data_IF_668963038182
#
_entry.id   IF_668963038182
#
_cell.length_a   1.000
_cell.length_b   1.000
_cell.length_c   1.000
_cell.angle_alpha   90.00
_cell.angle_beta   90.00
_cell.angle_gamma   90.00
#
_symmetry.space_group_name_H-M   'P 1'
#
loop_
_entity.id
_entity.type
_entity.pdbx_description
1 polymer ?
#
# COMPACT_ATOMS: atom_id res chain seq x y z
N UNK A 1 -13.78 49.04 -19.27
CA UNK A 1 -13.52 47.93 -19.88
C UNK A 1 -12.24 47.03 -19.27
N UNK A 2 -11.44 47.17 -18.64
CA UNK A 2 -10.18 46.30 -18.12
C UNK A 2 -10.58 45.47 -16.93
N UNK A 3 -11.18 45.93 -16.08
CA UNK A 3 -11.97 44.86 -15.38
C UNK A 3 -13.01 43.77 -15.63
N UNK A 4 -13.46 43.65 -17.06
CA UNK A 4 -13.86 42.46 -17.20
C UNK A 4 -13.14 41.32 -18.12
N UNK A 5 -12.26 42.16 -19.03
CA UNK A 5 -10.94 41.36 -19.18
C UNK A 5 -10.18 40.26 -18.37
N UNK A 6 -9.82 40.73 -16.84
CA UNK A 6 -9.48 40.02 -15.90
C UNK A 6 -10.43 39.09 -15.73
N UNK A 7 -11.59 39.17 -15.34
CA UNK A 7 -12.89 38.11 -14.69
C UNK A 7 -12.92 37.45 -16.01
N UNK A 8 -12.56 37.41 -17.58
CA UNK A 8 -12.57 36.44 -18.03
C UNK A 8 -11.33 35.80 -18.58
N UNK A 9 -10.08 36.06 -18.20
CA UNK A 9 -8.67 35.38 -17.94
C UNK A 9 -8.99 34.33 -17.33
N UNK A 10 -9.51 34.82 -16.02
CA UNK A 10 -9.45 34.47 -14.55
C UNK A 10 -10.36 32.72 -14.70
N UNK A 11 -11.85 33.43 -15.03
CA UNK A 11 -12.29 32.37 -15.73
C UNK A 11 -12.11 30.94 -16.93
N UNK A 12 -11.36 31.39 -17.87
CA UNK A 12 -10.82 30.70 -18.89
C UNK A 12 -9.32 29.61 -18.19
N UNK A 13 -8.68 30.58 -17.09
CA UNK A 13 -7.58 30.11 -16.54
C UNK A 13 -7.63 28.58 -15.56
N UNK A 14 -9.19 29.27 -15.19
CA UNK A 14 -9.65 28.11 -14.03
C UNK A 14 -10.52 27.40 -14.95
N UNK A 15 -11.03 27.18 -16.07
CA UNK A 15 -11.73 25.94 -16.91
C UNK A 15 -10.31 25.09 -17.35
N UNK A 16 -9.24 26.10 -17.74
CA UNK A 16 -8.37 25.39 -18.09
C UNK A 16 -7.74 24.42 -16.61
N UNK A 17 -7.32 24.39 -15.61
CA UNK A 17 -6.78 24.09 -14.80
C UNK A 17 -7.52 22.58 -14.34
N UNK A 18 -9.06 23.12 -14.17
CA UNK A 18 -10.23 21.85 -14.05
C UNK A 18 -10.10 20.73 -15.09
N UNK A 19 -9.60 21.50 -16.61
CA UNK A 19 -9.95 20.05 -17.47
C UNK A 19 -8.59 19.13 -17.69
N UNK A 20 -7.24 20.00 -16.87
CA UNK A 20 -5.70 19.52 -17.01
C UNK A 20 -6.15 18.07 -16.06
N UNK A 21 -6.88 18.20 -14.65
CA UNK A 21 -6.93 17.82 -13.76
C UNK A 21 -7.89 16.34 -13.84
N UNK A 22 -7.09 14.99 -14.97
CA UNK A 22 -7.22 13.71 -14.29
C UNK A 22 -7.27 13.14 -13.48
N UNK A 23 -7.96 12.21 -13.43
CA UNK A 23 -8.00 11.14 -12.29
C UNK A 23 -6.78 10.03 -12.48
N UNK A 24 -5.71 10.21 -11.84
CA UNK A 24 -4.70 9.51 -11.84
C UNK A 24 -5.16 8.17 -11.63
N UNK A 25 -4.60 6.77 -12.08
CA UNK A 25 -4.93 5.56 -11.45
C UNK A 25 -3.56 5.05 -10.54
N UNK A 26 -3.66 5.17 -9.26
CA UNK A 26 -3.44 4.54 -8.11
C UNK A 26 -3.34 3.08 -8.00
N UNK A 27 -2.53 2.32 -8.75
CA UNK A 27 -2.18 0.61 -8.33
C UNK A 27 -1.60 0.58 -7.18
N UNK A 28 -2.42 -0.47 -6.33
CA UNK A 28 -1.73 -0.62 -5.30
C UNK A 28 -0.63 -2.20 -5.68
N UNK A 29 0.14 -1.71 -5.20
CA UNK A 29 1.74 -2.80 -6.13
C UNK A 29 2.38 -3.77 -5.23
N UNK A 30 2.06 -4.98 -5.53
CA UNK A 30 2.44 -5.98 -5.13
C UNK A 30 3.90 -6.63 -5.25
N UNK A 31 4.38 -5.76 -5.51
CA UNK A 31 5.86 -6.49 -6.61
C UNK A 31 6.98 -6.80 -5.89
N UNK A 32 7.11 -6.18 -4.36
CA UNK A 32 7.94 -6.17 -3.35
C UNK A 32 7.38 -7.83 -2.71
N UNK A 33 6.71 -8.35 -3.27
CA UNK A 33 6.08 -9.77 -2.75
C UNK A 33 6.76 -11.05 -3.72
N UNK A 34 6.97 -11.99 -2.94
CA UNK A 34 7.03 -13.34 -3.53
C UNK A 34 6.00 -13.90 -3.35
N UNK A 35 4.88 -13.88 -4.25
CA UNK A 35 3.75 -14.81 -4.33
C UNK A 35 3.76 -16.28 -5.34
N UNK A 36 5.36 -16.57 -5.93
CA UNK A 36 5.26 -17.86 -6.32
C UNK A 36 5.83 -18.88 -5.65
N UNK A 37 6.77 -18.65 -4.61
CA UNK A 37 6.62 -19.67 -3.57
C UNK A 37 5.45 -19.92 -2.30
N UNK A 38 5.44 -21.09 -1.83
CA UNK A 38 4.78 -21.76 -1.12
C UNK A 38 5.99 -22.72 0.11
N UNK A 39 6.04 -21.70 1.21
CA UNK A 39 6.83 -21.88 2.23
C UNK A 39 6.34 -22.33 3.63
N UNK A 40 6.76 -23.96 4.22
CA UNK A 40 7.22 -23.46 5.44
C UNK A 40 7.71 -23.22 6.61
N UNK A 41 7.19 -22.13 7.50
CA UNK A 41 8.38 -21.43 8.30
C UNK A 41 7.96 -22.01 9.77
N UNK A 42 8.89 -22.50 10.20
CA UNK A 42 8.95 -22.68 11.66
C UNK A 42 10.24 -21.66 11.96
N UNK A 43 9.97 -20.40 12.85
CA UNK A 43 10.59 -19.53 14.32
C UNK A 43 10.28 -18.90 14.85
N UNK A 44 10.45 -18.12 15.56
CA UNK A 44 10.27 -16.76 16.67
C UNK A 44 9.74 -15.40 16.18
N UNK A 45 8.19 -15.54 16.24
CA UNK A 45 7.79 -14.49 16.01
C UNK A 45 8.03 -13.04 16.56
N UNK A 46 8.99 -11.97 15.73
CA UNK A 46 9.52 -10.91 16.69
C UNK A 46 9.00 -9.97 16.34
N UNK A 47 7.63 -9.91 15.76
CA UNK A 47 7.10 -8.58 15.33
C UNK A 47 5.38 -9.05 15.15
N UNK A 48 4.42 -8.95 15.74
CA UNK A 48 3.11 -8.67 14.95
C UNK A 48 2.25 -7.33 15.05
N UNK A 49 2.07 -6.90 13.91
CA UNK A 49 1.96 -5.66 13.58
C UNK A 49 0.14 -5.61 13.03
N UNK A 50 -0.79 -5.38 14.10
CA UNK A 50 -2.11 -5.42 13.78
C UNK A 50 -2.85 -3.74 13.60
N UNK A 51 -2.62 -3.59 12.04
CA UNK A 51 -2.84 -2.38 11.74
C UNK A 51 -3.58 -2.64 10.05
N UNK A 52 -4.81 -1.42 9.95
CA UNK A 52 -4.35 -1.33 8.53
C UNK A 52 -3.68 -0.65 7.65
N UNK A 53 -3.66 -0.63 6.44
CA UNK A 53 -4.88 -1.84 5.32
C UNK A 53 -4.26 -3.28 5.47
N UNK A 54 -3.33 -3.35 6.29
CA UNK A 54 -2.99 -4.93 5.92
C UNK A 54 -2.33 -5.07 7.20
N UNK A 55 -2.62 -6.40 7.81
CA UNK A 55 -1.45 -6.66 9.13
C UNK A 55 -0.81 -7.75 8.64
N UNK A 56 0.95 -7.34 9.23
CA UNK A 56 2.13 -8.34 9.06
C UNK A 56 2.25 -8.76 10.45
N UNK A 57 3.33 -9.80 9.84
CA UNK A 57 4.28 -10.55 10.89
C UNK A 57 5.48 -11.03 10.36
N UNK A 58 6.41 -10.57 11.43
CA UNK A 58 7.84 -11.01 11.45
C UNK A 58 8.34 -11.80 12.09
N UNK A 59 9.05 -12.64 11.39
CA UNK A 59 9.67 -14.51 11.66
C UNK A 59 11.32 -14.17 12.08
N UNK A 60 11.88 -14.71 12.81
CA UNK A 60 13.15 -14.88 12.54
C UNK A 60 12.99 -16.49 12.93
N UNK A 61 13.76 -17.27 12.18
CA UNK A 61 14.32 -18.40 11.84
C UNK A 61 15.80 -18.52 11.05
N UNK A 62 16.16 -19.81 11.06
CA UNK A 62 17.37 -20.54 10.88
C UNK A 62 16.83 -21.20 8.96
N UNK A 63 17.68 -21.02 8.25
CA UNK A 63 17.50 -21.44 7.06
C UNK A 63 18.17 -23.09 7.43
N UNK A 64 18.09 -23.90 5.93
CA UNK A 64 18.41 -25.46 6.43
C UNK A 64 19.98 -25.28 6.16
N UNK A 65 20.34 -24.39 6.01
CA UNK A 65 22.28 -23.74 5.61
C UNK A 65 22.84 -23.44 7.32
N UNK A 66 21.79 -23.44 8.40
CA UNK A 66 22.46 -22.90 9.55
C UNK A 66 22.50 -21.44 9.73
N UNK A 67 22.06 -20.47 8.63
CA UNK A 67 21.82 -18.80 8.54
C UNK A 67 20.69 -18.17 9.42
N UNK A 68 20.96 -17.50 10.28
CA UNK A 68 19.62 -16.54 10.73
C UNK A 68 19.12 -16.03 9.37
N UNK A 69 18.26 -15.90 9.44
CA UNK A 69 16.81 -15.15 8.04
C UNK A 69 15.66 -14.33 8.80
N UNK A 70 15.33 -13.39 8.45
CA UNK A 70 14.57 -12.57 8.68
C UNK A 70 12.94 -12.83 8.10
N UNK A 71 12.05 -13.51 7.85
CA UNK A 71 10.54 -12.92 7.30
C UNK A 71 10.03 -12.61 7.22
N UNK A 72 9.43 -11.51 6.71
CA UNK A 72 8.34 -10.25 6.16
C UNK A 72 7.02 -11.03 6.05
N UNK A 73 5.92 -11.19 6.55
CA UNK A 73 4.59 -12.14 5.84
C UNK A 73 3.44 -10.78 6.13
N UNK A 74 3.03 -10.87 5.05
CA UNK A 74 1.54 -9.90 4.55
C UNK A 74 0.52 -10.87 4.84
N UNK A 75 -0.55 -10.50 5.76
CA UNK A 75 -1.79 -11.05 5.95
C UNK A 75 -2.69 -9.93 4.72
N UNK A 76 -4.25 -10.46 5.35
CA UNK A 76 -5.80 -9.60 5.14
C UNK A 76 -5.61 -8.52 6.07
N UNK A 77 -6.64 -7.56 5.35
CA UNK A 77 -6.80 -6.36 6.20
C UNK A 77 -7.43 -6.77 7.56
N UNK A 78 -7.41 -5.59 8.56
CA UNK A 78 -7.99 -6.49 9.69
C UNK A 78 -9.34 -6.98 9.81
N UNK A 79 -9.72 -6.11 8.64
CA UNK A 79 -11.96 -6.70 8.50
C UNK A 79 -11.64 -7.84 8.18
N UNK A 80 -10.73 -8.47 7.38
CA UNK A 80 -10.98 -9.66 7.30
C UNK A 80 -10.67 -10.72 8.55
N UNK A 81 -9.07 -10.48 8.81
CA UNK A 81 -8.72 -11.37 9.84
C UNK A 81 -9.50 -11.28 10.76
N UNK A 82 -10.53 -10.42 11.69
CA UNK A 82 -11.12 -10.46 12.41
C UNK A 82 -12.19 -11.31 12.48
N UNK A 83 -12.73 -12.19 14.07
CA UNK A 83 -13.46 -13.13 13.90
C UNK A 83 -15.12 -12.52 13.27
N UNK A 84 -15.75 -13.05 12.79
CA UNK A 84 -17.17 -12.55 11.94
C UNK A 84 -18.48 -12.60 13.14
N UNK A 85 -18.32 -12.92 14.29
CA UNK A 85 -19.10 -13.29 15.45
C UNK A 85 -19.33 -14.68 15.67
#
# INVERSE_FOLDING_TARGET
MVRAEYIVKRFFGFTVIIMIALPVWGHHSDSGMDRNTVVTLEGRVVEFRWRNPHVYITIDTTDEHGNEVVWKLEAGAISVMSRMG
#
